data_IF_703659218394
#
_entry.id   IF_703659218394
#
_cell.length_a   1.000
_cell.length_b   1.000
_cell.length_c   1.000
_cell.angle_alpha   90.00
_cell.angle_beta   90.00
_cell.angle_gamma   90.00
#
_symmetry.space_group_name_H-M   'P 1'
#
loop_
_entity.id
_entity.type
_entity.pdbx_description
1 polymer ?
#
# COMPACT_ATOMS: atom_id res chain seq x y z
N UNK A 1 -1.76 4.93 -12.46
CA UNK A 1 -2.04 3.65 -12.75
C UNK A 1 -1.33 2.60 -12.62
N UNK A 2 -0.38 3.14 -13.45
CA UNK A 2 0.55 2.01 -13.65
C UNK A 2 1.46 1.36 -12.56
N UNK A 3 1.74 2.29 -11.45
CA UNK A 3 2.16 1.90 -10.09
C UNK A 3 1.22 1.27 -9.39
N UNK A 4 -0.22 1.42 -9.50
CA UNK A 4 -1.16 0.64 -8.71
C UNK A 4 -1.23 -1.05 -8.91
N UNK A 5 -1.18 -1.20 -10.43
CA UNK A 5 -1.24 -1.75 -11.00
C UNK A 5 0.42 -2.92 -10.94
N UNK A 6 1.11 -2.48 -11.09
CA UNK A 6 2.46 -2.91 -10.26
C UNK A 6 2.44 -3.39 -8.88
N UNK A 7 1.97 -2.90 -8.42
CA UNK A 7 1.81 -2.99 -6.61
C UNK A 7 0.84 -4.12 -6.48
N UNK A 8 -0.33 -4.38 -7.50
CA UNK A 8 -1.05 -5.26 -7.68
C UNK A 8 -0.75 -6.85 -7.92
N UNK A 9 0.48 -6.62 -9.25
CA UNK A 9 0.97 -7.79 -9.15
C UNK A 9 2.18 -8.23 -8.79
N UNK A 10 2.99 -7.57 -7.65
CA UNK A 10 3.52 -7.96 -6.81
C UNK A 10 2.58 -8.72 -5.21
N UNK A 11 1.25 -8.09 -5.49
CA UNK A 11 0.47 -8.89 -4.32
C UNK A 11 0.28 -10.31 -4.45
N UNK A 12 0.53 -10.58 -5.88
CA UNK A 12 -0.08 -11.74 -6.51
C UNK A 12 1.05 -12.69 -6.30
N UNK A 13 2.57 -12.04 -6.04
CA UNK A 13 3.88 -12.87 -5.70
C UNK A 13 4.12 -12.82 -4.62
N UNK A 14 3.81 -11.76 -3.58
CA UNK A 14 4.40 -11.64 -2.20
C UNK A 14 3.35 -11.62 -1.25
N UNK A 15 3.04 -12.33 -0.60
CA UNK A 15 1.48 -13.13 0.29
C UNK A 15 1.23 -11.24 1.50
N UNK A 16 2.93 -11.13 2.14
CA UNK A 16 3.24 -9.92 2.97
C UNK A 16 2.69 -8.54 2.62
N UNK A 17 3.03 -8.41 1.36
CA UNK A 17 2.74 -7.18 0.86
C UNK A 17 0.98 -6.94 0.62
N UNK A 18 0.43 -8.56 -0.30
CA UNK A 18 -0.94 -8.30 -0.25
C UNK A 18 -1.59 -8.54 1.32
N UNK A 19 -1.18 -9.13 2.33
CA UNK A 19 -1.98 -8.61 3.30
C UNK A 19 -1.51 -7.47 3.94
N UNK A 20 -0.44 -6.79 4.00
CA UNK A 20 -0.22 -5.07 4.34
C UNK A 20 -1.59 -4.48 3.38
N UNK A 21 -1.49 -4.43 1.84
CA UNK A 21 -2.69 -3.95 1.20
C UNK A 21 -4.30 -3.84 1.93
N UNK A 22 -4.15 -5.61 2.15
CA UNK A 22 -5.96 -5.99 2.48
C UNK A 22 -5.92 -5.17 3.94
N UNK A 23 -4.96 -5.35 5.04
CA UNK A 23 -4.97 -4.58 5.91
C UNK A 23 -6.08 -3.15 6.09
N UNK A 24 -4.57 -2.59 4.97
CA UNK A 24 -5.11 -0.88 4.90
C UNK A 24 -6.51 -0.66 4.68
N UNK A 25 -7.11 -2.04 3.50
CA UNK A 25 -7.86 -1.16 2.55
C UNK A 25 -9.39 -1.68 3.37
N UNK A 26 -9.15 -2.42 4.79
CA UNK A 26 -9.98 -2.75 6.02
C UNK A 26 -10.46 -1.19 7.23
N UNK A 27 -9.48 -0.51 7.18
CA UNK A 27 -9.25 0.17 7.81
C UNK A 27 -10.06 1.35 7.75
N UNK A 28 -10.63 1.88 8.94
CA UNK A 28 -11.54 3.03 8.70
C UNK A 28 -10.80 4.54 8.49
N UNK A 29 -11.34 5.56 8.79
CA UNK A 29 -10.73 7.04 8.42
C UNK A 29 -9.88 7.10 9.66
N UNK A 30 -10.46 6.92 11.02
CA UNK A 30 -10.14 7.23 12.13
C UNK A 30 -8.32 6.26 12.05
N UNK A 31 -8.92 5.05 11.87
CA UNK A 31 -7.60 4.03 11.49
C UNK A 31 -6.72 4.52 10.45
N UNK A 32 -7.11 4.59 9.40
CA UNK A 32 -6.05 4.97 8.37
C UNK A 32 -5.41 6.43 8.56
N UNK A 33 -6.05 7.33 9.17
CA UNK A 33 -5.21 8.49 9.34
C UNK A 33 -4.13 8.83 10.70
N UNK A 34 -4.58 7.53 11.75
CA UNK A 34 -3.37 7.62 12.16
C UNK A 34 -2.34 6.60 11.86
N UNK A 35 -2.64 5.62 10.93
CA UNK A 35 -1.56 4.54 10.52
C UNK A 35 -0.81 6.15 9.48
N UNK A 36 -1.54 6.57 9.17
CA UNK A 36 -0.87 7.40 7.84
C UNK A 36 0.04 8.35 8.72
N UNK A 37 -0.25 9.33 10.12
CA UNK A 37 0.81 9.94 10.98
C UNK A 37 1.97 9.18 11.30
N UNK A 38 1.45 7.64 11.82
CA UNK A 38 2.76 6.51 12.33
C UNK A 38 3.55 6.54 11.35
N UNK A 39 3.29 6.12 10.17
CA UNK A 39 4.32 5.77 9.14
C UNK A 39 4.97 7.37 8.64
N UNK A 40 4.26 8.31 8.37
CA UNK A 40 5.10 9.86 8.49
C UNK A 40 6.15 10.19 9.17
N UNK A 41 5.83 9.67 10.62
CA UNK A 41 7.03 10.50 11.90
C UNK A 41 7.96 9.12 11.53
N UNK A 42 7.76 7.47 11.77
CA UNK A 42 8.76 6.64 11.27
C UNK A 42 9.40 6.75 10.51
N UNK A 43 9.53 7.25 9.03
CA UNK A 43 10.11 7.78 8.41
C UNK A 43 10.91 8.95 7.84
N UNK A 44 10.39 9.91 9.24
CA UNK A 44 11.05 11.26 9.41
C UNK A 44 12.50 11.07 9.26
N UNK A 45 13.38 10.44 9.82
CA UNK A 45 14.58 10.10 10.13
C UNK A 45 14.96 8.78 9.13
N UNK A 46 14.74 8.74 8.35
CA UNK A 46 14.96 7.50 7.24
C UNK A 46 15.29 7.99 6.08
N UNK A 47 16.40 7.58 5.60
CA UNK A 47 17.39 8.27 4.54
C UNK A 47 17.69 7.07 3.85
N UNK A 48 17.61 5.93 4.16
CA UNK A 48 18.53 4.56 3.27
C UNK A 48 17.64 4.87 1.52
N UNK A 49 18.58 4.69 0.56
CA UNK A 49 17.14 4.48 -0.48
C UNK A 49 16.02 3.18 -0.75
N UNK A 50 16.57 2.42 0.56
CA UNK A 50 15.09 1.08 0.73
C UNK A 50 14.10 2.17 1.31
N UNK A 51 14.28 2.92 2.48
CA UNK A 51 13.70 4.11 3.42
C UNK A 51 12.76 4.68 2.92
N UNK A 52 13.21 5.29 1.33
CA UNK A 52 12.68 6.32 0.69
C UNK A 52 11.46 5.27 -0.65
N UNK A 53 12.04 4.30 -1.15
CA UNK A 53 11.05 3.42 -1.82
C UNK A 53 9.76 2.75 -1.07
N UNK A 54 10.17 2.37 0.34
CA UNK A 54 8.83 1.88 1.92
C UNK A 54 8.84 3.02 1.30
N UNK A 55 8.71 4.38 1.67
CA UNK A 55 7.73 5.27 1.59
C UNK A 55 7.09 6.26 0.52
N UNK A 56 7.42 6.09 -0.58
CA UNK A 56 7.05 5.83 -1.81
C UNK A 56 5.68 4.44 -1.79
N UNK A 57 6.26 3.73 -1.66
CA UNK A 57 4.86 2.31 -1.59
C UNK A 57 4.04 2.86 0.06
N UNK A 58 4.28 3.12 0.93
CA UNK A 58 2.80 3.43 1.67
C UNK A 58 1.99 4.80 1.45
N UNK A 59 3.06 6.18 0.94
CA UNK A 59 2.59 7.06 0.48
C UNK A 59 1.10 6.93 -0.65
N UNK A 60 1.64 5.92 -1.46
CA UNK A 60 0.38 5.68 -2.49
C UNK A 60 -0.42 4.77 -2.83
N UNK A 61 -0.18 3.26 -1.41
CA UNK A 61 -1.13 2.74 -0.92
C UNK A 61 -2.21 3.25 0.41
N UNK A 62 -1.91 4.37 0.73
CA UNK A 62 -2.65 5.72 2.17
C UNK A 62 -3.09 6.22 1.38
N UNK A 63 -3.14 6.78 0.41
CA UNK A 63 -3.86 8.01 -0.87
C UNK A 63 -5.10 6.98 -0.99
N UNK A 64 -6.34 8.01 -0.69
CA UNK A 64 -7.15 8.05 -1.38
C UNK A 64 -8.47 6.22 -0.77
N UNK A 65 -8.83 6.07 -1.83
CA UNK A 65 -9.25 4.58 -1.79
C UNK A 65 -8.17 3.38 -2.91
N UNK A 66 -6.62 4.05 -2.63
CA UNK A 66 -5.88 2.98 -3.42
C UNK A 66 -5.48 1.87 -3.05
N UNK A 67 -5.36 1.69 -1.78
CA UNK A 67 -5.76 -0.14 -1.38
C UNK A 67 -7.01 -0.69 -1.51
N UNK A 68 -8.10 -0.31 -1.65
CA UNK A 68 -9.07 -1.07 -2.65
C UNK A 68 -8.74 -1.44 -3.82
N UNK A 69 -8.48 -0.40 -4.69
CA UNK A 69 -8.44 -0.22 -5.91
C UNK A 69 -7.01 -1.38 -6.57
N UNK A 70 -6.27 -1.31 -5.55
CA UNK A 70 -5.13 -2.48 -5.68
C UNK A 70 -5.91 -3.84 -5.80
N UNK A 71 -6.42 -3.95 -4.51
CA UNK A 71 -7.10 -5.28 -4.58
C UNK A 71 -8.53 -5.66 -5.72
N UNK A 72 -8.67 -4.98 -6.05
CA UNK A 72 -9.95 -5.04 -7.16
C UNK A 72 -8.80 -5.23 -8.15
N UNK A 73 -7.68 -4.92 -8.55
CA UNK A 73 -6.76 -4.74 -10.21
C UNK A 73 -6.19 -6.58 -9.61
N UNK A 74 -6.23 -6.84 -8.26
CA UNK A 74 -5.25 -8.20 -8.07
C UNK A 74 -6.37 -9.28 -8.74
N UNK A 75 -7.80 -9.02 -8.17
CA UNK A 75 -8.80 -10.00 -8.48
C UNK A 75 -9.19 -10.36 -10.16
N UNK A 76 -8.99 -8.98 -10.77
CA UNK A 76 -8.87 -8.92 -12.25
C UNK A 76 -7.77 -9.48 -12.78
N UNK A 77 -7.08 -9.62 -12.12
CA UNK A 77 -5.67 -10.18 -13.09
C UNK A 77 -6.03 -11.63 -12.67
N UNK A 78 -6.31 -12.24 -11.34
CA UNK A 78 -6.43 -13.66 -10.86
C UNK A 78 -7.47 -14.08 -11.69
N UNK A 79 -8.69 -13.61 -12.16
CA UNK A 79 -9.96 -13.61 -13.02
C UNK A 79 -9.63 -14.23 -14.65
N UNK A 80 -8.38 -13.15 -14.61
CA UNK A 80 -7.90 -13.19 -16.16
C UNK A 80 -7.16 -14.61 -17.05
#
# INVERSE_FOLDING_TARGET
MEDLRYIAEVCLKDERIHEIVSNIARMDEEQLREFKSKVVAYFMNKNSQDDVEAYKFFRLVLEDDNAKKILEICEQIKGG
#
